data_IF_592230127385
#
_entry.id   IF_592230127385
#
_cell.length_a   1.000
_cell.length_b   1.000
_cell.length_c   1.000
_cell.angle_alpha   90.00
_cell.angle_beta   90.00
_cell.angle_gamma   90.00
#
_symmetry.space_group_name_H-M   'P 1'
#
loop_
_entity.id
_entity.type
_entity.pdbx_description
1 polymer ?
#
# COMPACT_ATOMS: atom_id res chain seq x y z
N UNK A 1 7.43 27.81 3.28
CA UNK A 1 6.95 27.19 1.88
C UNK A 1 5.79 28.12 1.39
N UNK A 2 6.14 28.07 -0.13
CA UNK A 2 4.71 28.87 -0.66
C UNK A 2 3.48 28.02 -0.43
N UNK A 3 2.08 29.09 -0.13
CA UNK A 3 0.94 28.66 0.07
C UNK A 3 0.64 27.99 -0.89
N UNK A 4 0.79 27.89 -1.91
CA UNK A 4 -0.28 27.10 -3.38
C UNK A 4 0.78 25.65 -3.00
N UNK A 5 2.31 25.40 -2.33
CA UNK A 5 2.53 24.25 -2.10
C UNK A 5 2.33 23.29 -1.35
N UNK A 6 2.11 24.12 -0.33
CA UNK A 6 0.72 23.65 1.20
C UNK A 6 0.07 22.71 0.74
N UNK A 7 -0.63 23.77 -0.04
CA UNK A 7 -2.26 22.66 -0.10
C UNK A 7 -1.42 21.92 -1.33
N UNK A 8 -1.50 21.72 -2.12
CA UNK A 8 -0.66 20.37 -2.96
C UNK A 8 0.15 19.38 -2.01
N UNK A 9 0.56 19.39 -0.78
CA UNK A 9 0.85 18.83 -0.51
C UNK A 9 0.14 17.82 0.61
N UNK A 10 -0.68 18.92 1.22
CA UNK A 10 -1.35 18.74 2.27
C UNK A 10 -2.99 17.91 1.33
N UNK A 11 -2.69 18.13 0.09
CA UNK A 11 -3.91 17.12 -0.20
C UNK A 11 -3.30 15.59 -0.86
N UNK A 12 -1.98 15.43 -1.32
CA UNK A 12 -0.90 14.64 -1.33
C UNK A 12 -1.05 14.07 -0.43
N UNK A 13 -0.45 14.14 0.85
CA UNK A 13 -0.04 13.44 2.43
C UNK A 13 -1.94 12.88 2.57
N UNK A 14 -3.33 13.65 2.45
CA UNK A 14 -4.26 13.02 2.99
C UNK A 14 -4.64 12.22 2.17
N UNK A 15 -4.03 11.36 0.98
CA UNK A 15 -4.23 10.53 0.31
C UNK A 15 -3.39 9.08 0.93
N UNK A 16 -2.02 9.70 0.88
CA UNK A 16 -0.90 8.98 1.28
C UNK A 16 -0.70 8.16 2.73
N UNK A 17 -1.17 9.06 3.43
CA UNK A 17 -1.89 8.42 5.04
C UNK A 17 -2.20 7.64 5.18
N UNK A 18 -3.31 7.40 4.42
CA UNK A 18 -3.91 6.10 4.52
C UNK A 18 -3.90 4.59 3.89
N UNK A 19 -2.88 5.14 3.41
CA UNK A 19 -2.01 3.58 2.74
C UNK A 19 -0.76 3.76 2.72
N UNK A 20 -0.22 4.19 3.81
CA UNK A 20 1.58 4.14 4.12
C UNK A 20 1.60 2.70 5.33
N UNK A 21 1.03 2.59 5.99
CA UNK A 21 0.89 1.29 6.65
C UNK A 21 0.87 -0.37 5.50
N UNK A 22 0.59 -0.25 4.43
CA UNK A 22 0.50 -0.77 3.50
C UNK A 22 1.95 -0.94 2.73
N UNK A 23 2.52 -0.02 2.65
CA UNK A 23 3.84 0.47 1.83
C UNK A 23 4.60 0.06 2.79
N UNK A 24 4.25 0.01 4.32
CA UNK A 24 5.36 -0.13 5.26
C UNK A 24 5.34 -1.64 5.12
N UNK A 25 4.38 -2.60 5.01
CA UNK A 25 4.38 -3.96 4.97
C UNK A 25 4.62 -4.77 4.19
N UNK A 26 4.62 -3.90 3.22
CA UNK A 26 5.24 -3.97 1.44
C UNK A 26 6.53 -3.96 1.55
N UNK A 27 7.37 -2.85 1.97
CA UNK A 27 8.17 -2.99 2.05
C UNK A 27 9.44 -3.71 2.91
N UNK A 28 8.85 -3.40 4.02
CA UNK A 28 9.58 -4.44 5.50
C UNK A 28 9.50 -5.90 5.43
N UNK A 29 8.67 -6.52 5.47
CA UNK A 29 7.63 -7.80 5.77
C UNK A 29 7.94 -8.43 4.57
N UNK A 30 7.46 -7.89 3.22
CA UNK A 30 7.22 -8.43 2.15
C UNK A 30 8.56 -8.55 0.86
N UNK A 31 9.48 -7.50 1.58
CA UNK A 31 10.39 -7.72 1.12
C UNK A 31 10.62 -6.76 -0.78
N UNK A 32 9.57 -6.53 -0.88
CA UNK A 32 8.99 -5.99 -1.94
C UNK A 32 9.79 -4.59 -3.01
N UNK A 33 10.38 -5.29 -4.23
CA UNK A 33 11.39 -3.97 -4.54
C UNK A 33 10.64 -4.52 -6.16
N UNK A 34 10.73 -3.35 -6.98
CA UNK A 34 10.15 -3.36 -8.59
C UNK A 34 11.47 -3.02 -9.46
N UNK A 35 11.81 -4.24 -10.05
CA UNK A 35 13.38 -3.99 -11.05
C UNK A 35 12.93 -5.02 -12.28
N UNK A 36 12.10 -5.04 -13.08
CA UNK A 36 11.66 -5.61 -14.01
C UNK A 36 11.55 -4.87 -15.33
N UNK A 37 12.07 -5.96 -16.42
CA UNK A 37 11.83 -5.47 -17.98
C UNK A 37 10.44 -5.03 -18.65
N UNK A 38 10.15 -3.64 -18.82
CA UNK A 38 8.58 -4.23 -19.33
C UNK A 38 7.29 -3.68 -17.88
N UNK A 39 6.83 -2.95 -19.15
CA UNK A 39 5.60 -2.46 -17.76
C UNK A 39 4.40 -4.03 -17.85
N UNK A 40 4.17 -4.52 -18.53
CA UNK A 40 3.39 -5.69 -17.77
C UNK A 40 4.11 -6.45 -16.62
N UNK A 41 5.49 -6.35 -16.21
CA UNK A 41 6.00 -7.40 -15.16
C UNK A 41 6.41 -6.46 -14.56
N UNK A 42 5.92 -5.18 -14.13
CA UNK A 42 5.80 -4.71 -13.34
C UNK A 42 4.23 -4.29 -12.36
N UNK A 43 3.69 -4.25 -13.85
CA UNK A 43 2.06 -4.15 -13.06
C UNK A 43 1.81 -5.57 -12.52
N UNK A 44 2.03 -6.82 -12.93
CA UNK A 44 1.48 -8.08 -12.09
C UNK A 44 2.52 -8.10 -11.10
N UNK A 45 3.55 -7.55 -10.91
CA UNK A 45 4.36 -7.65 -9.75
C UNK A 45 3.99 -7.05 -8.69
N UNK A 46 3.33 -5.76 -8.85
CA UNK A 46 2.83 -4.98 -7.83
C UNK A 46 0.79 -5.48 -7.85
N UNK A 47 0.39 -5.96 -8.58
CA UNK A 47 -0.83 -6.15 -8.16
C UNK A 47 -0.81 -7.72 -6.76
N UNK A 48 0.35 -8.84 -7.89
CA UNK A 48 0.27 -9.80 -6.89
C UNK A 48 0.72 -9.37 -5.24
N UNK A 49 1.58 -8.46 -5.31
CA UNK A 49 1.88 -7.96 -3.69
C UNK A 49 0.68 -7.06 -3.39
N UNK A 50 -0.27 -6.27 -4.21
CA UNK A 50 -1.19 -6.18 -2.97
C UNK A 50 -2.37 -7.06 -3.21
N UNK A 51 -2.73 -7.72 -3.50
CA UNK A 51 -3.25 -9.43 -3.52
C UNK A 51 -2.98 -10.20 -2.36
N UNK A 52 -1.81 -10.22 -2.16
CA UNK A 52 -1.13 -10.70 -1.26
C UNK A 52 -1.70 -10.32 0.28
N UNK A 53 -0.95 -8.80 0.52
CA UNK A 53 -1.04 -8.18 1.51
C UNK A 53 -2.52 -7.90 1.98
N UNK A 54 -4.10 -8.15 0.74
CA UNK A 54 -5.26 -7.86 1.44
C UNK A 54 -5.78 -9.26 1.67
N UNK A 55 -5.32 -10.27 0.78
CA UNK A 55 -5.93 -11.88 1.66
C UNK A 55 -5.27 -11.78 3.39
N UNK A 56 -3.89 -11.88 3.44
CA UNK A 56 -3.26 -11.74 4.89
C UNK A 56 -4.30 -10.57 6.14
N UNK A 57 -4.52 -9.76 5.26
CA UNK A 57 -5.68 -8.25 6.01
C UNK A 57 -6.80 -9.26 6.21
N UNK A 58 -7.78 -9.64 5.12
CA UNK A 58 -8.58 -10.74 5.16
C UNK A 58 -8.75 -11.53 6.09
N UNK A 59 -7.65 -12.50 5.77
CA UNK A 59 -7.39 -13.77 7.21
C UNK A 59 -7.60 -12.83 8.99
N UNK A 60 -7.03 -11.90 8.48
CA UNK A 60 -6.95 -11.77 10.18
C UNK A 60 -8.03 -11.05 10.88
N UNK A 61 -9.15 -9.84 9.86
CA UNK A 61 -10.05 -10.27 9.94
C UNK A 61 -11.34 -10.74 10.53
N UNK A 62 -11.44 -11.72 9.44
CA UNK A 62 -11.78 -13.09 9.42
C UNK A 62 -12.13 -13.76 11.36
N UNK A 63 -10.43 -13.70 11.30
CA UNK A 63 -9.70 -14.52 12.50
C UNK A 63 -10.25 -13.66 13.60
N UNK A 64 -10.65 -12.05 13.67
CA UNK A 64 -11.40 -11.35 14.76
C UNK A 64 -12.94 -11.65 14.67
N UNK A 65 -13.16 -12.76 15.24
CA UNK A 65 -14.98 -12.79 15.08
C UNK A 65 -15.32 -11.27 16.22
N UNK A 66 -16.27 -10.36 14.92
CA UNK A 66 -16.95 -9.40 15.90
C UNK A 66 -17.38 -9.70 17.12
N UNK A 67 -16.98 -8.87 18.60
CA UNK A 67 -17.59 -9.13 19.94
C UNK A 67 -18.85 -9.37 19.83
N UNK A 68 -19.70 -10.74 20.21
CA UNK A 68 -20.77 -10.58 20.25
C UNK A 68 -21.69 -9.69 21.46
#
# INVERSE_FOLDING_TARGET
MPGPHQRANRARSAVRSAVEHVFAEQKERMGLFIRTIGLGRATVKIGIANLAHNFRRLIWLEGRTAPV
#
